data_IF_349234321907
#
_entry.id   IF_349234321907
#
_cell.length_a   1.000
_cell.length_b   1.000
_cell.length_c   1.000
_cell.angle_alpha   90.00
_cell.angle_beta   90.00
_cell.angle_gamma   90.00
#
_symmetry.space_group_name_H-M   'P 1'
#
loop_
_entity.id
_entity.type
_entity.pdbx_description
1 polymer ?
#
# COMPACT_ATOMS: atom_id res chain seq x y z
N UNK A 1 -5.87 -59.49 -29.10
CA UNK A 1 -6.57 -59.34 -28.34
C UNK A 1 -5.74 -57.81 -27.26
N UNK A 2 -6.44 -56.82 -26.87
CA UNK A 2 -6.33 -55.62 -26.57
C UNK A 2 -6.36 -55.53 -24.95
N UNK A 3 -5.32 -54.97 -24.27
CA UNK A 3 -5.13 -54.51 -23.00
C UNK A 3 -3.36 -54.36 -23.04
N UNK A 4 -3.15 -53.04 -23.01
CA UNK A 4 -3.52 -52.05 -21.85
C UNK A 4 -3.55 -50.62 -21.86
N UNK A 5 -4.61 -50.06 -22.15
CA UNK A 5 -4.08 -48.12 -21.95
C UNK A 5 -5.27 -48.13 -20.56
N UNK A 6 -5.35 -46.81 -20.22
CA UNK A 6 -6.64 -46.12 -19.08
C UNK A 6 -5.89 -46.99 -17.42
N UNK A 7 -4.83 -46.13 -17.16
CA UNK A 7 -4.93 -45.75 -15.30
C UNK A 7 -4.59 -44.51 -15.34
N UNK A 8 -4.38 -43.15 -15.41
CA UNK A 8 -3.94 -42.15 -15.08
C UNK A 8 -4.96 -41.72 -13.98
N UNK A 9 -4.89 -40.75 -13.14
CA UNK A 9 -5.35 -39.84 -12.43
C UNK A 9 -5.22 -40.81 -10.78
N UNK A 10 -4.55 -40.36 -9.79
CA UNK A 10 -5.00 -40.02 -8.78
C UNK A 10 -3.51 -39.62 -7.81
N UNK A 11 -3.78 -38.15 -7.09
CA UNK A 11 -3.45 -37.49 -6.12
C UNK A 11 -2.19 -37.31 -6.23
N UNK A 12 -1.49 -36.22 -6.50
CA UNK A 12 -0.44 -35.16 -6.27
C UNK A 12 -1.24 -33.96 -6.31
N UNK A 13 -1.70 -33.67 -5.13
CA UNK A 13 -2.08 -32.29 -4.61
C UNK A 13 -1.46 -32.13 -3.39
N UNK A 14 -0.49 -31.79 -3.24
CA UNK A 14 0.27 -31.24 -1.89
C UNK A 14 1.12 -29.74 -2.23
N UNK A 15 -0.22 -29.25 -3.64
CA UNK A 15 0.54 -28.04 -3.59
C UNK A 15 0.50 -26.41 -3.31
N UNK A 16 1.85 -26.22 -2.88
CA UNK A 16 1.97 -24.86 -1.67
C UNK A 16 0.90 -24.77 -1.14
N UNK A 17 0.34 -24.39 0.43
CA UNK A 17 -0.22 -22.79 1.10
C UNK A 17 1.00 -22.49 1.51
N UNK A 18 1.40 -21.65 0.52
CA UNK A 18 1.90 -20.26 0.42
C UNK A 18 1.24 -19.48 1.02
N UNK A 19 0.49 -19.27 1.97
CA UNK A 19 -0.05 -18.15 2.77
C UNK A 19 0.88 -16.73 2.18
N UNK A 20 0.97 -15.90 1.39
CA UNK A 20 1.68 -14.85 1.24
C UNK A 20 0.73 -13.90 2.44
N UNK A 21 1.54 -13.74 3.39
CA UNK A 21 1.21 -13.12 4.44
C UNK A 21 2.07 -12.20 3.67
N UNK A 22 2.09 -10.87 3.06
CA UNK A 22 2.17 -9.45 3.11
C UNK A 22 2.44 -8.58 4.60
N UNK A 23 3.25 -9.24 4.98
CA UNK A 23 3.75 -8.18 5.81
C UNK A 23 5.03 -7.34 5.07
N UNK A 24 3.51 -6.15 5.16
CA UNK A 24 4.07 -4.86 4.63
C UNK A 24 5.31 -4.71 5.60
N UNK A 25 6.68 -4.90 5.25
CA UNK A 25 8.09 -4.77 6.09
C UNK A 25 7.72 -2.68 6.14
N UNK A 26 7.76 -2.55 7.04
CA UNK A 26 7.65 -1.22 7.52
C UNK A 26 9.34 -1.14 7.10
N UNK A 27 9.68 -0.55 6.29
CA UNK A 27 11.20 -0.05 6.69
C UNK A 27 11.53 0.70 8.21
N UNK A 28 11.85 -0.34 9.03
CA UNK A 28 12.59 0.56 10.79
C UNK A 28 13.71 0.71 9.88
N UNK A 29 14.20 1.32 9.94
CA UNK A 29 15.57 1.60 9.74
C UNK A 29 15.85 2.89 8.32
N UNK A 30 16.47 3.86 8.78
CA UNK A 30 17.45 4.58 7.95
C UNK A 30 17.29 4.74 6.36
N UNK A 31 16.80 5.44 5.83
CA UNK A 31 16.78 5.30 4.28
C UNK A 31 17.98 5.07 4.05
N UNK A 32 18.68 4.17 3.76
CA UNK A 32 19.67 4.30 2.53
C UNK A 32 19.19 4.75 1.51
N UNK A 33 19.25 6.43 1.21
CA UNK A 33 18.99 6.68 0.42
C UNK A 33 19.70 6.30 -1.13
N UNK A 34 19.16 5.57 -2.41
CA UNK A 34 19.28 5.24 -3.64
C UNK A 34 20.00 6.53 -3.83
N UNK A 35 21.48 6.63 -4.54
CA UNK A 35 21.75 8.03 -4.56
C UNK A 35 20.18 8.24 -6.02
N UNK A 36 20.30 9.94 -5.49
CA UNK A 36 19.11 10.32 -6.24
C UNK A 36 17.58 10.35 -6.16
N UNK A 37 17.65 9.68 -5.22
CA UNK A 37 16.23 9.20 -5.10
C UNK A 37 15.89 10.33 -3.58
N UNK A 38 14.77 11.19 -2.91
CA UNK A 38 13.88 11.22 -2.21
C UNK A 38 12.84 11.10 -1.56
N UNK A 39 13.40 10.58 -0.04
CA UNK A 39 12.16 10.17 0.37
C UNK A 39 11.23 11.04 0.71
N UNK A 40 9.96 10.73 0.09
CA UNK A 40 8.82 12.05 0.40
C UNK A 40 7.67 10.98 1.56
N UNK A 41 7.57 9.64 1.98
CA UNK A 41 6.89 9.11 2.96
C UNK A 41 7.60 8.58 3.75
N UNK A 42 7.39 8.83 5.15
CA UNK A 42 7.98 8.27 6.10
C UNK A 42 7.42 6.66 6.71
N UNK A 43 6.02 6.83 6.09
CA UNK A 43 5.30 5.20 6.30
C UNK A 43 3.93 5.52 7.47
N UNK A 44 4.01 6.35 8.39
CA UNK A 44 3.34 6.95 9.38
C UNK A 44 2.73 8.29 9.49
N UNK A 45 2.72 9.31 9.05
CA UNK A 45 2.55 10.18 8.89
C UNK A 45 2.69 11.19 7.91
N UNK A 46 1.41 12.25 7.34
CA UNK A 46 1.34 13.38 6.62
C UNK A 46 2.75 14.43 6.62
N UNK A 47 3.46 14.29 7.38
CA UNK A 47 5.07 15.35 6.79
C UNK A 47 5.35 15.09 5.79
N UNK A 48 5.33 16.85 5.56
CA UNK A 48 6.02 16.86 4.16
C UNK A 48 4.96 16.97 2.82
N UNK A 49 3.87 17.04 3.25
CA UNK A 49 2.61 17.05 2.86
C UNK A 49 1.05 17.85 3.36
N UNK A 50 0.38 18.18 2.09
CA UNK A 50 -0.33 19.56 2.27
C UNK A 50 -1.72 18.98 1.34
N UNK A 51 -2.85 19.50 1.50
CA UNK A 51 -3.76 19.63 0.41
C UNK A 51 -3.54 21.18 -0.21
N UNK A 52 -4.11 20.91 -1.32
CA UNK A 52 -3.53 21.83 -2.27
C UNK A 52 -4.27 23.56 -1.97
N UNK A 53 -3.78 24.44 -2.02
CA UNK A 53 -3.84 25.67 -1.48
C UNK A 53 -4.05 25.85 -0.27
N UNK A 54 -3.68 24.80 0.67
CA UNK A 54 -3.69 24.42 2.41
C UNK A 54 -2.42 24.38 3.09
N UNK A 55 -2.64 24.92 4.46
CA UNK A 55 -1.44 24.35 5.59
C UNK A 55 -1.38 23.72 5.44
N UNK A 56 -2.33 22.44 5.71
CA UNK A 56 -1.98 21.21 5.88
C UNK A 56 -2.80 20.18 5.30
N UNK A 57 -2.43 18.88 5.54
CA UNK A 57 -2.91 17.62 5.27
C UNK A 57 -4.62 17.74 5.58
N UNK A 58 -5.19 17.51 5.00
CA UNK A 58 -6.90 17.90 5.06
C UNK A 58 -7.39 16.69 5.84
N UNK A 59 -8.44 16.91 6.57
CA UNK A 59 -8.73 15.67 7.43
C UNK A 59 -9.18 14.14 6.90
N UNK A 60 -9.36 13.97 5.63
CA UNK A 60 -9.89 12.72 5.30
C UNK A 60 -8.63 11.94 4.79
N UNK A 61 -7.20 12.73 5.17
CA UNK A 61 -5.72 11.93 4.17
C UNK A 61 -5.50 11.55 5.77
N UNK A 62 -5.16 10.41 5.43
CA UNK A 62 -4.63 9.29 6.32
C UNK A 62 -3.19 8.57 6.31
N UNK A 63 -2.10 8.54 7.38
CA UNK A 63 -1.48 7.89 6.84
C UNK A 63 -1.39 6.32 7.82
N UNK A 64 -1.19 5.33 7.57
CA UNK A 64 -1.50 4.11 9.13
C UNK A 64 -1.09 2.98 8.15
N UNK A 65 -0.67 1.91 9.07
CA UNK A 65 -0.02 0.88 8.33
C UNK A 65 0.89 0.96 7.13
N UNK A 66 1.83 1.52 7.08
CA UNK A 66 2.37 2.20 5.97
C UNK A 66 1.69 2.31 4.95
N UNK A 67 0.47 2.86 4.61
CA UNK A 67 -0.03 3.71 3.71
C UNK A 67 -0.60 5.13 3.87
N UNK A 68 -0.85 6.27 2.71
CA UNK A 68 -0.87 7.28 2.91
C UNK A 68 -2.56 7.19 2.11
N UNK A 69 -3.57 7.19 2.64
CA UNK A 69 -4.52 7.13 1.56
C UNK A 69 -5.70 7.84 2.30
N UNK A 70 -7.03 8.57 1.48
CA UNK A 70 -7.79 8.94 1.38
C UNK A 70 -8.99 8.17 1.86
N UNK A 71 -9.53 8.47 3.68
CA UNK A 71 -10.85 8.50 3.23
C UNK A 71 -11.97 8.64 3.15
N UNK A 72 -12.44 7.72 1.91
CA UNK A 72 -13.98 8.18 1.46
C UNK A 72 -15.19 8.20 2.06
N UNK A 73 -15.24 8.33 3.20
CA UNK A 73 -16.13 8.45 3.89
C UNK A 73 -15.82 10.05 4.58
N UNK A 74 -15.13 10.15 5.02
CA UNK A 74 -14.61 11.03 5.61
C UNK A 74 -14.62 12.88 4.59
N UNK A 75 -13.89 12.31 3.25
CA UNK A 75 -14.49 12.81 2.86
C UNK A 75 -15.97 13.40 1.99
N UNK A 76 -17.18 12.55 1.93
CA UNK A 76 -17.77 12.37 1.90
C UNK A 76 -18.94 13.46 2.64
N UNK A 77 -18.31 13.19 3.52
CA UNK A 77 -19.03 14.17 4.82
C UNK A 77 -18.69 15.25 4.59
N UNK A 78 -17.03 16.03 4.65
CA UNK A 78 -16.30 16.83 4.68
C UNK A 78 -15.59 17.26 3.32
N UNK A 79 -16.37 17.50 2.33
CA UNK A 79 -15.27 17.57 0.60
C UNK A 79 -14.79 18.81 0.77
N UNK A 80 -14.68 19.71 1.83
CA UNK A 80 -13.50 20.56 1.66
C UNK A 80 -12.53 19.95 2.49
N UNK A 81 -11.93 19.06 2.70
CA UNK A 81 -11.17 18.16 4.03
C UNK A 81 -10.64 17.06 3.31
N UNK A 82 -11.07 17.10 2.05
CA UNK A 82 -10.39 16.02 1.25
C UNK A 82 -9.06 16.62 -0.12
N UNK A 83 -9.45 16.98 -0.87
CA UNK A 83 -8.92 17.77 -2.21
C UNK A 83 -7.32 16.80 -2.62
N UNK A 84 -6.59 17.32 -3.65
CA UNK A 84 -5.65 16.77 -3.86
C UNK A 84 -4.32 17.36 -2.94
N UNK A 85 -3.65 16.31 -2.44
CA UNK A 85 -2.59 16.16 -1.60
C UNK A 85 -1.09 16.31 -2.21
N UNK A 86 -0.42 17.12 -2.02
CA UNK A 86 0.63 17.74 -2.47
C UNK A 86 2.19 18.11 -1.97
N UNK A 87 3.38 17.67 -2.34
CA UNK A 87 4.13 17.82 -1.41
C UNK A 87 4.50 19.27 -0.90
N UNK A 88 4.82 19.80 0.36
CA UNK A 88 5.29 20.84 0.94
C UNK A 88 6.09 21.89 -0.23
N UNK A 89 6.78 21.16 -0.91
CA UNK A 89 7.46 22.11 -2.09
C UNK A 89 6.83 22.13 -2.91
N UNK A 90 5.44 21.80 -3.23
CA UNK A 90 5.22 22.81 -4.47
C UNK A 90 5.10 24.03 -4.96
#
# INVERSE_FOLDING_TARGET
MNQFLVAVALATLLSCNTTNKTTVQTPNGSASSQEGFVRLFDGTTTNGWHSYRKTGAGKAWTAENGILHLDPAIKKASPTEGGDLVTNEE
#
